data_IF_364750268408
#
_entry.id   IF_364750268408
#
_cell.length_a   1.000
_cell.length_b   1.000
_cell.length_c   1.000
_cell.angle_alpha   90.00
_cell.angle_beta   90.00
_cell.angle_gamma   90.00
#
_symmetry.space_group_name_H-M   'P 1'
#
loop_
_entity.id
_entity.type
_entity.pdbx_description
1 polymer ?
#
# COMPACT_ATOMS: atom_id res chain seq x y z
N UNK A 1 -29.19 10.87 18.57
CA UNK A 1 -28.49 11.80 18.03
C UNK A 1 -27.14 11.54 17.09
N UNK A 2 -26.25 10.32 18.08
CA UNK A 2 -25.18 9.49 17.65
C UNK A 2 -25.53 8.44 16.60
N UNK A 3 -26.68 7.97 16.55
CA UNK A 3 -26.99 6.76 15.65
C UNK A 3 -27.60 7.31 14.40
N UNK A 4 -28.13 8.89 14.33
CA UNK A 4 -28.11 9.12 12.89
C UNK A 4 -27.11 9.68 12.22
N UNK A 5 -25.89 9.81 13.35
CA UNK A 5 -24.52 10.44 12.78
C UNK A 5 -23.76 9.27 12.09
N UNK A 6 -23.51 8.53 12.77
CA UNK A 6 -23.30 6.77 12.46
C UNK A 6 -23.82 6.35 10.98
N UNK A 7 -25.42 6.25 11.10
CA UNK A 7 -26.00 6.37 9.77
C UNK A 7 -25.71 7.48 8.58
N UNK A 8 -25.23 8.65 8.81
CA UNK A 8 -24.75 9.18 8.22
C UNK A 8 -23.67 9.24 7.22
N UNK A 9 -22.43 8.38 8.19
CA UNK A 9 -20.82 8.66 8.41
C UNK A 9 -20.64 6.89 7.43
N UNK A 10 -21.69 6.03 7.36
CA UNK A 10 -22.37 5.20 6.84
C UNK A 10 -22.75 5.11 5.40
N UNK A 11 -23.56 6.15 5.14
CA UNK A 11 -23.73 6.76 3.66
C UNK A 11 -22.49 7.26 3.27
N UNK A 12 -21.30 7.77 3.54
CA UNK A 12 -20.07 8.38 3.21
C UNK A 12 -19.53 7.11 2.63
N UNK A 13 -19.41 5.88 3.35
CA UNK A 13 -18.35 4.43 3.20
C UNK A 13 -19.45 3.57 2.56
N UNK A 14 -18.75 3.80 0.81
CA UNK A 14 -19.36 2.36 -0.22
C UNK A 14 -19.00 1.00 0.43
N UNK A 15 -19.84 0.44 1.48
CA UNK A 15 -19.35 -0.99 1.91
C UNK A 15 -19.87 -2.07 0.28
N UNK A 16 -20.56 -1.73 -0.23
CA UNK A 16 -20.70 -2.36 -1.82
C UNK A 16 -19.44 -3.12 -2.44
N UNK A 17 -19.75 -3.84 -3.21
CA UNK A 17 -18.66 -4.66 -3.87
C UNK A 17 -17.75 -4.03 -4.42
N UNK A 18 -17.94 -2.90 -4.85
CA UNK A 18 -17.21 -2.10 -5.53
C UNK A 18 -15.86 -1.34 -5.12
N UNK A 19 -16.21 -1.33 -3.88
CA UNK A 19 -15.01 -0.65 -2.77
C UNK A 19 -14.06 -1.59 -2.51
N UNK A 20 -12.75 -1.29 -3.09
CA UNK A 20 -11.71 -1.81 -3.14
C UNK A 20 -10.83 -2.04 -2.13
N UNK A 21 -11.62 -1.14 -1.19
CA UNK A 21 -11.10 -1.31 0.50
C UNK A 21 -11.34 -2.96 1.28
N UNK A 22 -12.73 -3.15 0.67
CA UNK A 22 -13.24 -4.32 0.91
C UNK A 22 -13.00 -5.59 0.20
N UNK A 23 -13.05 -5.50 -1.21
CA UNK A 23 -12.86 -6.32 -2.35
C UNK A 23 -11.81 -5.71 -2.78
N UNK A 24 -10.77 -6.23 -2.42
CA UNK A 24 -9.42 -5.89 -3.11
C UNK A 24 -8.95 -6.90 -4.48
N UNK A 25 -8.48 -6.48 -5.31
CA UNK A 25 -8.28 -6.79 -6.65
C UNK A 25 -6.80 -5.94 -7.02
N UNK A 26 -5.52 -6.88 -7.40
CA UNK A 26 -4.91 -6.13 -7.99
C UNK A 26 -4.91 -5.67 -9.53
N UNK A 27 -4.20 -4.43 -9.98
CA UNK A 27 -4.64 -3.74 -11.07
C UNK A 27 -2.79 -3.77 -11.61
N UNK A 28 -2.46 -3.74 -12.62
CA UNK A 28 -1.30 -4.03 -13.43
C UNK A 28 -0.67 -2.53 -13.96
N UNK A 29 -1.68 -1.39 -13.40
CA UNK A 29 -1.74 0.06 -13.46
C UNK A 29 -1.81 1.10 -12.45
N UNK A 30 -2.03 0.40 -11.12
CA UNK A 30 -2.53 0.75 -9.67
C UNK A 30 -2.05 0.10 -8.51
N UNK A 31 -1.25 -0.98 -8.84
CA UNK A 31 -0.89 -1.64 -7.65
C UNK A 31 0.08 -2.41 -7.96
N UNK A 32 1.64 -2.03 -7.01
CA UNK A 32 2.82 -2.70 -6.85
C UNK A 32 2.65 -3.79 -5.51
N UNK A 33 3.03 -5.02 -5.56
CA UNK A 33 3.12 -5.98 -4.61
C UNK A 33 4.37 -5.62 -4.31
N UNK A 34 4.77 -5.49 -2.81
CA UNK A 34 6.56 -5.89 -2.42
C UNK A 34 6.56 -6.93 -2.26
N UNK A 35 7.80 -7.92 -2.43
CA UNK A 35 8.13 -8.98 -2.25
C UNK A 35 9.43 -9.05 -0.64
N UNK A 36 10.51 -7.95 -1.27
CA UNK A 36 10.89 -7.83 -0.37
C UNK A 36 11.52 -6.42 0.18
N UNK A 37 11.89 -6.03 1.54
CA UNK A 37 12.17 -6.77 2.68
C UNK A 37 10.45 -7.15 3.36
N UNK A 38 10.93 -8.25 4.06
CA UNK A 38 9.21 -8.29 5.04
C UNK A 38 8.49 -6.90 5.41
N UNK A 39 6.88 -7.21 5.53
CA UNK A 39 6.02 -5.84 5.94
C UNK A 39 6.56 -5.20 7.41
N UNK A 40 7.23 -6.13 8.59
CA UNK A 40 7.71 -5.50 9.79
C UNK A 40 8.82 -4.97 9.35
N UNK A 41 10.06 -5.05 8.76
CA UNK A 41 11.17 -4.68 8.05
C UNK A 41 11.00 -3.44 7.55
N UNK A 42 9.87 -3.17 6.63
CA UNK A 42 9.42 -2.03 5.99
C UNK A 42 8.20 -0.80 6.72
N UNK A 43 7.80 -1.43 7.70
CA UNK A 43 6.81 -0.59 8.87
C UNK A 43 7.17 -0.08 9.41
N UNK A 44 8.32 -0.57 10.71
CA UNK A 44 9.84 -0.18 11.38
C UNK A 44 10.46 0.94 10.52
N UNK A 45 10.88 0.75 9.32
CA UNK A 45 12.32 1.84 9.07
C UNK A 45 11.07 3.15 8.31
N UNK A 46 9.99 2.55 7.26
CA UNK A 46 9.24 3.11 6.56
C UNK A 46 8.17 4.40 7.74
N UNK A 47 7.63 4.10 8.70
CA UNK A 47 6.90 4.31 9.36
C UNK A 47 6.87 4.82 11.37
N UNK A 48 7.96 4.29 11.77
CA UNK A 48 7.90 4.21 12.86
C UNK A 48 9.33 5.35 12.65
N UNK A 49 10.29 5.38 11.99
CA UNK A 49 11.75 6.01 11.88
C UNK A 49 11.30 7.17 10.63
N UNK A 50 10.56 7.14 10.33
CA UNK A 50 10.30 7.62 8.68
C UNK A 50 11.15 8.39 7.95
N UNK A 51 11.58 7.11 7.78
CA UNK A 51 12.83 6.54 7.22
C UNK A 51 11.99 6.08 5.53
N UNK A 52 12.57 7.08 4.42
CA UNK A 52 11.77 6.58 3.20
C UNK A 52 12.85 5.30 2.60
N UNK A 53 11.82 4.49 1.59
CA UNK A 53 12.92 3.09 0.82
C UNK A 53 12.56 3.42 -0.57
N UNK A 54 14.12 3.30 -1.48
CA UNK A 54 14.10 3.03 -2.62
C UNK A 54 13.24 1.75 -3.25
N UNK A 55 12.89 2.09 -4.48
CA UNK A 55 12.44 1.35 -5.26
C UNK A 55 13.12 0.67 -6.34
N UNK A 56 13.39 -0.53 -6.07
CA UNK A 56 14.79 -1.28 -6.87
C UNK A 56 13.89 -1.45 -8.34
N UNK A 57 15.03 -1.46 -9.49
CA UNK A 57 14.55 -1.86 -10.79
C UNK A 57 14.87 -2.62 -11.46
N UNK A 58 14.59 -3.68 -12.14
CA UNK A 58 15.33 -4.44 -12.83
C UNK A 58 16.46 -3.45 -13.88
N UNK A 59 17.61 -4.51 -14.04
CA UNK A 59 18.12 -3.55 -15.23
C UNK A 59 17.51 -4.41 -16.74
N UNK A 60 17.06 -3.57 -17.68
CA UNK A 60 16.98 -4.38 -18.76
C UNK A 60 17.91 -5.21 -19.18
N UNK A 61 17.16 -6.56 -19.75
CA UNK A 61 18.45 -7.14 -20.29
C UNK A 61 18.27 -6.82 -22.17
N UNK A 62 19.47 -5.55 -21.73
CA UNK A 62 20.30 -5.44 -23.03
C UNK A 62 20.32 -6.74 -23.80
N UNK A 63 19.88 -7.57 -25.00
CA UNK A 63 20.98 -8.08 -25.73
C UNK A 63 22.10 -7.92 -26.05
N UNK A 64 23.06 -8.78 -25.67
CA UNK A 64 24.30 -8.68 -27.29
C UNK A 64 25.66 -9.03 -26.12
N UNK A 65 26.54 -9.70 -26.68
CA UNK A 65 27.96 -9.85 -26.08
C UNK A 65 28.82 -8.55 -27.00
N UNK A 66 28.69 -7.52 -26.62
CA UNK A 66 29.22 -6.29 -26.86
C UNK A 66 28.84 -4.86 -26.35
N UNK A 67 28.10 -4.52 -26.30
CA UNK A 67 27.86 -3.59 -24.97
C UNK A 67 28.13 -3.06 -23.83
N UNK A 68 28.79 -2.36 -23.50
CA UNK A 68 29.41 -1.61 -22.97
C UNK A 68 28.82 -0.35 -22.44
N UNK A 69 27.16 -0.49 -21.84
CA UNK A 69 26.18 0.13 -21.26
C UNK A 69 25.75 -1.24 -20.28
N UNK A 70 25.96 -1.55 -19.70
CA UNK A 70 25.65 -2.14 -18.58
C UNK A 70 24.84 -1.76 -18.06
N UNK A 71 23.36 -2.12 -17.56
CA UNK A 71 22.49 -1.06 -16.75
C UNK A 71 22.67 -0.11 -15.57
N UNK A 72 21.77 0.96 -15.53
CA UNK A 72 22.51 1.94 -14.85
C UNK A 72 22.14 1.23 -13.27
N UNK A 73 21.39 0.34 -13.08
CA UNK A 73 20.87 -0.08 -11.80
C UNK A 73 21.77 -1.56 -11.54
N UNK A 74 22.16 -1.44 -9.69
CA UNK A 74 22.83 -2.67 -9.50
C UNK A 74 21.82 -4.06 -9.60
N UNK A 75 22.68 -5.17 -10.23
CA UNK A 75 22.00 -6.59 -10.75
C UNK A 75 21.63 -7.22 -9.36
N UNK A 76 22.31 -6.66 -7.86
CA UNK A 76 21.29 -6.89 -6.71
C UNK A 76 20.86 -5.26 -6.22
N UNK A 77 20.00 -5.56 -5.09
CA UNK A 77 19.03 -4.73 -4.66
C UNK A 77 19.83 -4.61 -3.24
N UNK A 78 19.50 -2.94 -3.06
CA UNK A 78 20.74 -2.91 -1.52
C UNK A 78 19.32 -3.03 -0.64
N UNK A 79 20.17 -3.06 0.82
CA UNK A 79 19.41 -3.12 2.09
C UNK A 79 18.19 -2.31 2.08
N UNK A 80 18.44 -1.10 1.62
CA UNK A 80 17.36 0.35 1.12
C UNK A 80 16.38 0.19 0.20
N UNK A 81 16.59 -1.03 -0.60
CA UNK A 81 15.48 -0.88 -1.65
C UNK A 81 14.22 -1.87 -1.53
N UNK A 82 12.97 -1.60 -1.28
CA UNK A 82 11.64 -2.50 -2.01
C UNK A 82 12.13 -3.12 -3.17
N UNK A 83 11.94 -4.09 -3.06
CA UNK A 83 11.78 -5.00 -4.45
C UNK A 83 10.45 -5.62 -4.65
N UNK A 84 9.67 -4.59 -5.99
CA UNK A 84 8.60 -5.24 -6.30
C UNK A 84 8.80 -6.57 -6.95
N UNK A 85 7.51 -7.13 -7.15
CA UNK A 85 7.03 -8.18 -7.57
C UNK A 85 6.80 -8.23 -9.54
N UNK A 86 6.95 -7.21 -9.87
CA UNK A 86 6.88 -6.73 -10.80
C UNK A 86 8.27 -6.70 -12.07
N UNK A 87 8.29 -7.42 -12.24
CA UNK A 87 10.03 -7.76 -12.93
C UNK A 87 10.35 -7.09 -14.25
N UNK A 88 9.00 -6.95 -15.13
CA UNK A 88 9.25 -5.82 -16.38
C UNK A 88 9.79 -4.61 -15.88
N UNK A 89 10.73 -4.12 -16.09
CA UNK A 89 11.52 -2.73 -15.71
C UNK A 89 10.43 -2.07 -16.72
N UNK A 90 9.82 -1.67 -18.13
CA UNK A 90 8.94 -0.62 -18.57
C UNK A 90 7.55 -0.71 -18.03
N UNK A 91 6.96 -2.03 -17.75
CA UNK A 91 5.61 -2.22 -17.16
C UNK A 91 5.92 -1.75 -15.29
N UNK A 92 6.88 -1.61 -14.86
CA UNK A 92 6.81 -1.03 -13.51
C UNK A 92 7.23 0.33 -13.39
N UNK A 93 8.21 0.81 -14.00
CA UNK A 93 7.99 2.40 -14.65
C UNK A 93 6.76 2.88 -15.04
N UNK A 94 6.47 2.27 -15.76
CA UNK A 94 4.65 2.73 -16.52
C UNK A 94 3.69 2.80 -14.78
N UNK A 95 3.84 1.56 -14.74
CA UNK A 95 2.49 1.77 -12.90
C UNK A 95 3.11 2.73 -12.09
N UNK A 96 5.03 3.04 -11.72
CA UNK A 96 5.22 4.09 -10.29
C UNK A 96 4.77 5.11 -11.35
N UNK A 97 4.91 5.41 -12.69
CA UNK A 97 4.63 7.33 -12.84
C UNK A 97 3.19 7.24 -12.92
N UNK A 98 2.62 6.24 -12.93
CA UNK A 98 0.66 6.35 -13.21
C UNK A 98 0.68 6.59 -11.79
N UNK A 99 0.94 5.83 -10.69
CA UNK A 99 0.79 6.23 -9.33
C UNK A 99 1.38 7.97 -9.12
N UNK A 100 2.44 8.02 -8.82
CA UNK A 100 2.66 9.35 -8.45
C UNK A 100 1.88 10.73 -9.21
N UNK A 101 1.70 10.30 -10.78
CA UNK A 101 0.66 11.17 -11.18
C UNK A 101 -0.72 11.39 -10.59
N UNK A 102 -1.33 10.25 -10.54
CA UNK A 102 -2.55 10.15 -9.64
C UNK A 102 -2.73 10.97 -8.29
N UNK A 103 -1.72 10.27 -7.35
CA UNK A 103 -1.02 10.98 -6.11
C UNK A 103 -1.09 12.31 -6.18
N UNK A 104 -0.15 13.06 -7.26
CA UNK A 104 0.34 14.43 -7.12
C UNK A 104 -1.20 15.38 -7.59
N UNK A 105 -1.87 14.66 -8.25
CA UNK A 105 -3.04 15.62 -8.77
C UNK A 105 -4.28 15.24 -8.31
N UNK A 106 -4.70 13.92 -7.68
CA UNK A 106 -5.48 14.31 -6.92
C UNK A 106 -5.42 14.74 -5.37
N UNK A 107 -4.00 15.32 -4.50
CA UNK A 107 -3.79 15.89 -3.65
C UNK A 107 -3.72 17.08 -3.97
N UNK A 108 -3.09 17.83 -5.27
CA UNK A 108 -3.53 19.18 -5.49
C UNK A 108 -4.99 19.61 -5.76
N UNK A 109 -5.63 18.85 -6.33
CA UNK A 109 -7.67 19.51 -6.77
C UNK A 109 -8.07 19.45 -5.65
N UNK A 110 -8.34 18.61 -4.78
CA UNK A 110 -9.09 18.20 -3.54
C UNK A 110 -8.50 18.62 -1.96
N UNK A 111 -6.97 18.26 -2.08
CA UNK A 111 -6.22 18.17 -0.88
C UNK A 111 -6.48 16.51 -0.12
N UNK A 112 -6.89 15.57 -1.24
CA UNK A 112 -6.88 14.20 -0.63
C UNK A 112 -5.84 13.60 -1.23
N UNK A 113 -5.09 12.27 -0.09
CA UNK A 113 -4.42 11.71 -0.57
C UNK A 113 -4.82 10.34 -0.59
N UNK A 114 -4.26 9.74 -2.00
CA UNK A 114 -4.84 8.55 -2.21
C UNK A 114 -3.83 6.94 -2.50
N UNK A 115 -2.74 7.45 -2.29
CA UNK A 115 -1.93 6.37 -2.42
C UNK A 115 -1.33 6.02 -1.25
N UNK A 116 -1.67 4.64 -1.05
CA UNK A 116 -1.07 4.24 0.46
C UNK A 116 -0.74 2.87 0.40
N UNK A 117 0.59 2.34 1.03
CA UNK A 117 1.07 1.35 1.44
C UNK A 117 0.32 0.48 2.29
N UNK A 118 -0.44 -1.04 2.25
CA UNK A 118 -1.01 -1.35 3.02
C UNK A 118 -0.01 -2.64 4.13
N UNK A 119 -0.61 -3.14 4.91
CA UNK A 119 0.25 -4.46 5.86
C UNK A 119 -0.86 -4.80 6.10
N UNK A 120 -0.73 -5.99 6.06
CA UNK A 120 -1.84 -7.36 5.77
C UNK A 120 -2.79 -7.38 5.19
N UNK A 121 -3.67 -8.25 4.73
CA UNK A 121 -4.59 -8.73 3.99
C UNK A 121 -5.58 -9.69 4.95
N UNK A 122 -6.98 -9.39 4.94
CA UNK A 122 -7.67 -10.57 5.25
C UNK A 122 -7.73 -11.07 4.47
N UNK A 123 -7.89 -12.32 4.45
CA UNK A 123 -8.32 -13.28 3.53
C UNK A 123 -10.08 -13.77 4.42
N UNK A 124 -10.94 -13.51 3.38
CA UNK A 124 -12.34 -14.20 4.35
C UNK A 124 -13.40 -14.08 3.24
N UNK A 125 -14.27 -14.39 3.75
CA UNK A 125 -15.68 -15.31 2.23
C UNK A 125 -16.58 -14.30 3.08
N UNK A 126 -17.65 -14.51 1.78
CA UNK A 126 -18.84 -13.66 1.97
C UNK A 126 -19.97 -14.77 1.56
N UNK A 127 -21.32 -14.97 2.75
CA UNK A 127 -22.35 -16.02 2.26
C UNK A 127 -22.99 -14.92 0.43
N UNK A 128 -23.23 -16.09 -0.29
CA UNK A 128 -23.83 -15.41 -1.85
C UNK A 128 -22.27 -14.88 -2.39
N UNK A 129 -21.28 -14.78 -2.17
CA UNK A 129 -19.76 -14.45 -2.59
C UNK A 129 -19.34 -15.44 -3.04
N UNK A 130 -19.06 -15.76 -4.21
CA UNK A 130 -17.94 -17.34 -4.55
C UNK A 130 -17.29 -17.09 -4.60
N UNK A 131 -15.93 -15.94 -4.96
CA UNK A 131 -14.64 -16.10 -4.21
C UNK A 131 -14.10 -15.06 -2.70
N UNK A 132 -13.22 -15.86 -2.85
CA UNK A 132 -12.53 -15.41 -1.15
C UNK A 132 -12.28 -14.07 -1.45
N UNK A 133 -12.48 -12.91 -0.64
CA UNK A 133 -12.31 -11.74 -0.64
C UNK A 133 -11.00 -11.64 0.59
N UNK A 134 -10.06 -10.22 -0.13
CA UNK A 134 -9.16 -10.13 0.30
C UNK A 134 -9.24 -8.56 0.32
N UNK A 135 -8.83 -7.90 1.53
CA UNK A 135 -8.96 -6.62 2.35
C UNK A 135 -8.07 -6.06 2.59
N UNK A 136 -7.33 -4.86 2.75
CA UNK A 136 -6.23 -4.45 3.41
C UNK A 136 -6.51 -4.07 4.91
N UNK A 137 -5.71 -4.38 5.45
CA UNK A 137 -6.47 -4.29 7.20
C UNK A 137 -5.21 -3.22 7.51
N UNK A 138 -4.24 -2.40 7.58
CA UNK A 138 -3.53 -1.68 7.57
C UNK A 138 -2.89 -1.17 6.58
N UNK A 139 -3.61 0.36 6.72
CA UNK A 139 -3.65 1.88 5.42
C UNK A 139 -2.44 2.64 5.88
N UNK A 140 -1.33 3.04 5.32
CA UNK A 140 -0.44 3.96 5.62
C UNK A 140 -0.37 5.24 4.21
N UNK A 141 -0.92 6.16 4.48
CA UNK A 141 -0.24 7.29 3.63
C UNK A 141 1.10 7.17 3.20
N UNK A 142 1.18 7.29 1.69
CA UNK A 142 2.51 7.80 1.23
C UNK A 142 2.84 8.25 -0.23
N UNK A 143 3.48 8.94 -0.27
CA UNK A 143 4.39 9.74 -1.16
C UNK A 143 5.18 8.93 -2.70
N UNK A 144 5.49 9.25 -3.38
CA UNK A 144 6.24 8.33 -4.66
C UNK A 144 7.03 9.73 -5.52
N UNK A 145 8.14 9.66 -4.72
CA UNK A 145 8.76 10.78 -5.24
C UNK A 145 10.33 10.42 -5.72
N UNK A 146 10.75 10.96 -6.80
CA UNK A 146 11.83 11.42 -7.35
C UNK A 146 12.99 12.20 -7.86
N UNK A 147 14.34 12.50 -7.74
CA UNK A 147 14.58 13.89 -7.74
C UNK A 147 14.82 14.11 -8.96
N UNK A 148 15.00 13.41 -9.95
CA UNK A 148 14.94 13.73 -11.56
C UNK A 148 14.71 12.58 -12.07
N UNK A 149 13.73 12.65 -13.60
CA UNK A 149 13.87 11.02 -14.51
C UNK A 149 14.57 10.55 -14.46
N UNK A 150 15.57 9.98 -14.35
CA UNK A 150 16.27 9.53 -14.12
C UNK A 150 16.85 8.58 -13.11
N UNK A 151 16.49 9.09 -12.09
CA UNK A 151 16.35 8.59 -10.33
C UNK A 151 15.22 7.19 -9.99
N UNK A 152 15.78 6.49 -9.18
CA UNK A 152 14.81 5.55 -8.91
C UNK A 152 13.85 6.49 -8.14
N UNK A 153 12.50 5.82 -8.08
CA UNK A 153 11.20 6.16 -7.29
C UNK A 153 11.69 5.84 -5.75
N UNK A 154 11.35 6.72 -4.92
CA UNK A 154 11.06 6.71 -3.52
C UNK A 154 9.87 6.56 -3.09
N UNK A 155 9.67 6.25 -1.89
CA UNK A 155 8.57 5.74 -1.15
C UNK A 155 8.89 6.76 0.22
N UNK A 156 7.99 7.57 1.11
CA UNK A 156 8.20 8.05 2.05
C UNK A 156 6.81 8.66 2.74
N UNK A 157 6.68 8.52 3.95
CA UNK A 157 5.41 9.06 4.57
C UNK A 157 5.32 10.50 4.48
N UNK A 158 4.55 11.46 4.42
CA UNK A 158 3.98 12.73 4.45
C UNK A 158 4.78 13.20 6.00
N UNK A 159 5.55 14.80 5.69
CA UNK A 159 5.82 15.65 6.72
C UNK A 159 4.70 15.99 7.24
N UNK A 160 3.62 15.54 7.39
CA UNK A 160 2.09 16.05 8.19
C UNK A 160 1.95 14.65 8.46
N UNK A 161 2.56 14.09 9.83
CA UNK A 161 1.88 12.87 9.99
C UNK A 161 0.65 12.22 10.45
N UNK A 162 0.44 11.97 9.14
CA UNK A 162 -0.90 10.93 8.69
C UNK A 162 -0.48 9.42 9.29
N UNK A 163 -0.96 8.82 9.97
CA UNK A 163 -0.72 8.07 10.80
C UNK A 163 -0.96 6.32 10.39
N UNK A 164 -0.51 5.19 10.26
CA UNK A 164 -0.91 4.18 10.20
C UNK A 164 -2.55 4.00 10.68
N UNK A 165 -3.37 4.12 9.87
CA UNK A 165 -5.06 3.65 10.19
C UNK A 165 -5.56 1.98 9.92
N UNK A 166 -6.26 1.66 10.53
CA UNK A 166 -7.44 0.58 10.20
C UNK A 166 -8.23 0.99 8.56
N UNK A 167 -8.38 0.17 8.00
CA UNK A 167 -9.16 0.41 6.82
C UNK A 167 -10.64 0.64 7.36
N UNK A 168 -10.99 1.96 6.94
CA UNK A 168 -12.15 1.97 7.67
C UNK A 168 -13.86 1.20 7.21
N UNK A 169 -13.76 0.98 5.46
CA UNK A 169 -14.30 0.31 5.33
C UNK A 169 -14.47 -1.13 5.78
N UNK A 170 -13.27 -1.82 5.60
CA UNK A 170 -13.08 -2.76 6.20
C UNK A 170 -14.01 -3.40 7.26
N UNK A 171 -13.16 -2.06 8.73
CA UNK A 171 -13.63 -2.07 10.35
C UNK A 171 -15.37 -2.28 10.51
N UNK A 172 -16.41 -1.44 9.48
CA UNK A 172 -17.37 -1.20 9.42
C UNK A 172 -17.88 -2.21 8.57
N UNK A 173 -17.58 -3.08 7.28
CA UNK A 173 -18.02 -3.83 6.93
C UNK A 173 -18.18 -5.08 7.99
N UNK A 174 -16.82 -5.39 8.79
CA UNK A 174 -17.03 -6.36 9.48
C UNK A 174 -17.74 -6.32 10.92
N UNK A 175 -17.79 -5.04 11.37
CA UNK A 175 -18.73 -4.99 12.72
C UNK A 175 -20.40 -4.78 12.23
N UNK A 176 -20.54 -4.68 10.72
CA UNK A 176 -22.24 -4.68 10.84
C UNK A 176 -22.92 -5.68 10.08
N UNK A 177 -22.30 -6.60 9.42
CA UNK A 177 -22.61 -7.27 8.60
C UNK A 177 -21.85 -9.13 9.15
N UNK A 178 -21.16 -8.68 10.11
CA UNK A 178 -20.62 -9.91 10.90
C UNK A 178 -20.18 -9.91 12.29
N UNK A 179 -20.58 -8.94 12.74
CA UNK A 179 -20.43 -8.49 14.61
C UNK A 179 -18.90 -8.32 15.19
N UNK A 180 -18.24 -8.67 13.70
CA UNK A 180 -16.42 -8.55 14.45
C UNK A 180 -16.60 -7.12 14.26
N UNK A 181 -15.73 -6.62 15.73
CA UNK A 181 -14.61 -5.64 15.74
C UNK A 181 -13.20 -6.15 15.77
N UNK A 182 -12.80 -5.09 14.91
CA UNK A 182 -11.20 -5.44 14.56
C UNK A 182 -10.33 -4.59 15.81
N UNK A 183 -9.75 -5.24 16.52
CA UNK A 183 -8.94 -4.54 17.29
C UNK A 183 -8.33 -2.84 17.36
N UNK A 184 -8.14 -1.94 18.18
CA UNK A 184 -7.64 -0.61 17.66
C UNK A 184 -6.35 -1.32 17.73
N UNK A 185 -5.51 -0.56 16.27
CA UNK A 185 -3.78 -0.70 16.08
C UNK A 185 -3.30 -0.06 18.00
N UNK A 186 -2.25 -1.25 17.78
CA UNK A 186 -1.88 -0.84 19.16
C UNK A 186 -0.88 0.41 19.39
N UNK A 187 -0.44 0.87 20.44
CA UNK A 187 0.47 2.03 20.25
C UNK A 187 1.87 1.15 19.70
N UNK A 188 2.57 1.66 18.42
CA UNK A 188 3.47 0.68 17.89
C UNK A 188 4.87 1.22 18.23
N UNK A 189 5.05 2.27 19.40
CA UNK A 189 6.52 2.12 20.08
C UNK A 189 6.48 1.32 21.12
N UNK A 190 5.32 0.93 21.66
CA UNK A 190 5.18 -0.02 22.50
C UNK A 190 5.22 -1.37 22.40
N UNK A 191 4.54 -2.27 21.17
CA UNK A 191 4.32 -3.35 20.45
C UNK A 191 4.35 -3.31 18.86
N UNK A 192 5.00 -4.56 18.33
CA UNK A 192 5.59 -4.38 16.95
C UNK A 192 4.09 -4.66 15.81
N UNK A 193 4.21 -4.31 15.21
CA UNK A 193 2.87 -4.19 13.81
C UNK A 193 2.47 -5.92 13.76
N UNK A 194 3.40 -6.96 13.83
CA UNK A 194 3.68 -7.93 13.24
C UNK A 194 2.59 -8.85 13.99
N UNK A 195 2.75 -8.76 15.53
CA UNK A 195 1.55 -8.86 16.25
C UNK A 195 0.06 -8.81 16.14
N UNK A 196 -0.13 -8.11 15.16
CA UNK A 196 -1.42 -7.23 14.97
C UNK A 196 -2.55 -8.37 14.10
N UNK A 197 -1.59 -8.99 13.12
CA UNK A 197 -2.83 -9.89 12.27
C UNK A 197 -2.71 -11.18 12.91
N UNK A 198 -2.22 -11.48 13.91
CA UNK A 198 -2.37 -12.37 15.25
C UNK A 198 -3.61 -12.23 15.58
N UNK A 199 -3.63 -11.02 16.14
CA UNK A 199 -4.67 -10.75 17.02
C UNK A 199 -6.29 -10.72 16.19
N UNK A 200 -6.21 -10.31 14.77
CA UNK A 200 -7.46 -10.83 14.10
C UNK A 200 -7.68 -12.08 13.78
N UNK A 201 -6.82 -13.35 13.68
CA UNK A 201 -6.97 -14.49 13.00
C UNK A 201 -8.01 -15.20 14.11
#
# INVERSE_FOLDING_TARGET
MKRRIEEWKLKLIDLSRRNRLIYFRPTRSSNIQIKRPDMRTIFERLVLKGRGWEIWQPPAETEGPGGAQGGRYPRRPKKTQLVPAETDPRQLERILRNLARRSVSEYRERGVRILYITFGMLNWREAGYPQPIQSPIVLTPIELVRKTRRDPYQIQVPAVEEEAILNPALRLKLQYDHEIELPPLPDFEERSLSAYPGDVA
#
